data_IF_503909691772
#
_entry.id   IF_503909691772
#
_cell.length_a   1.000
_cell.length_b   1.000
_cell.length_c   1.000
_cell.angle_alpha   90.00
_cell.angle_beta   90.00
_cell.angle_gamma   90.00
#
_symmetry.space_group_name_H-M   'P 1'
#
loop_
_entity.id
_entity.type
_entity.pdbx_description
1 polymer ?
#
# COMPACT_ATOMS: atom_id res chain seq x y z
N UNK A 1 16.55 -41.30 34.63
CA UNK A 1 17.44 -40.56 33.65
C UNK A 1 17.02 -40.46 31.82
N UNK A 2 16.50 -41.36 31.33
CA UNK A 2 16.41 -41.55 29.72
C UNK A 2 15.67 -40.53 29.45
N UNK A 3 14.19 -40.10 29.85
CA UNK A 3 13.33 -38.99 29.54
C UNK A 3 14.22 -37.69 29.38
N UNK A 4 15.13 -37.34 30.29
CA UNK A 4 15.72 -36.27 29.97
C UNK A 4 16.96 -36.04 28.85
N UNK A 5 17.49 -37.13 28.66
CA UNK A 5 17.96 -37.39 27.25
C UNK A 5 17.10 -37.11 26.11
N UNK A 6 16.11 -37.89 26.28
CA UNK A 6 15.37 -37.70 24.73
C UNK A 6 14.46 -36.18 24.60
N UNK A 7 14.10 -35.74 25.73
CA UNK A 7 13.52 -34.41 25.03
C UNK A 7 14.78 -33.17 24.83
N UNK A 8 16.03 -33.61 25.29
CA UNK A 8 17.35 -32.73 24.97
C UNK A 8 17.54 -33.16 23.30
N UNK A 9 17.35 -33.97 22.79
CA UNK A 9 17.54 -34.25 21.90
C UNK A 9 16.51 -33.80 20.70
N UNK A 10 15.17 -33.96 21.08
CA UNK A 10 14.32 -33.38 20.48
C UNK A 10 14.36 -32.13 20.03
N UNK A 11 14.54 -31.02 21.47
CA UNK A 11 14.90 -29.45 21.22
C UNK A 11 16.37 -29.37 20.51
N UNK A 12 17.32 -29.97 20.64
CA UNK A 12 18.48 -29.76 19.79
C UNK A 12 18.02 -29.74 17.90
N UNK A 13 17.42 -31.24 18.02
CA UNK A 13 17.00 -31.33 16.55
C UNK A 13 15.93 -30.13 16.03
N UNK A 14 14.90 -29.68 16.59
CA UNK A 14 14.20 -28.47 16.56
C UNK A 14 14.83 -27.49 16.32
N UNK A 15 16.04 -27.26 17.14
CA UNK A 15 16.53 -26.03 16.92
C UNK A 15 17.71 -25.68 15.61
N UNK A 16 17.79 -26.93 15.25
CA UNK A 16 18.76 -27.07 14.10
C UNK A 16 17.96 -27.09 12.83
N UNK A 17 16.99 -27.13 12.85
CA UNK A 17 15.44 -27.22 11.96
C UNK A 17 15.47 -25.67 11.64
N UNK A 18 15.04 -24.86 12.84
CA UNK A 18 14.57 -23.84 12.75
C UNK A 18 15.73 -22.71 12.23
N UNK A 19 16.68 -23.15 12.81
CA UNK A 19 18.17 -22.25 12.28
C UNK A 19 18.58 -22.46 10.54
N UNK A 20 18.52 -23.83 10.31
CA UNK A 20 18.43 -23.90 9.08
C UNK A 20 17.50 -23.31 8.05
N UNK A 21 16.40 -23.35 8.36
CA UNK A 21 14.85 -22.54 8.03
C UNK A 21 15.05 -21.08 7.78
N UNK A 22 15.66 -20.52 9.10
CA UNK A 22 16.18 -19.18 9.24
C UNK A 22 16.99 -18.77 7.85
N UNK A 23 18.43 -19.20 7.77
CA UNK A 23 19.22 -19.08 7.13
C UNK A 23 18.30 -19.50 5.61
N UNK A 24 17.99 -20.08 5.77
CA UNK A 24 17.11 -20.66 4.37
C UNK A 24 16.43 -19.46 3.98
N UNK A 25 15.56 -18.78 4.25
CA UNK A 25 15.00 -17.68 4.09
C UNK A 25 15.65 -16.50 4.05
N UNK A 26 16.66 -16.15 4.69
CA UNK A 26 17.65 -14.83 4.39
C UNK A 26 18.01 -15.26 3.09
N UNK A 27 19.34 -16.72 2.62
CA UNK A 27 19.67 -16.68 1.76
C UNK A 27 19.24 -16.12 0.58
N UNK A 28 17.64 -17.28 0.17
CA UNK A 28 16.36 -17.02 -0.99
C UNK A 28 16.00 -15.19 -1.33
N UNK A 29 16.17 -14.88 0.01
CA UNK A 29 15.45 -13.13 0.25
C UNK A 29 16.60 -12.28 -0.47
N UNK A 30 17.67 -12.50 -0.10
CA UNK A 30 18.60 -11.27 -1.03
C UNK A 30 19.14 -11.09 -2.33
N UNK A 31 18.94 -12.25 -2.83
CA UNK A 31 18.95 -11.81 -4.55
C UNK A 31 17.82 -11.30 -4.99
N UNK A 32 16.49 -11.56 -4.41
CA UNK A 32 15.14 -11.05 -4.74
C UNK A 32 15.44 -9.46 -4.89
N UNK A 33 15.76 -9.46 -3.25
CA UNK A 33 15.78 -7.99 -3.12
C UNK A 33 16.23 -7.46 -3.30
N UNK A 34 17.96 -7.57 -3.93
CA UNK A 34 18.86 -6.94 -4.97
C UNK A 34 17.77 -6.84 -6.15
N UNK A 35 17.39 -7.79 -6.92
CA UNK A 35 16.69 -7.48 -8.59
C UNK A 35 15.59 -6.58 -8.41
N UNK A 36 14.62 -6.53 -6.91
CA UNK A 36 13.71 -5.83 -6.84
C UNK A 36 14.17 -4.32 -6.74
N UNK A 37 14.98 -4.38 -6.26
CA UNK A 37 15.85 -2.92 -5.92
C UNK A 37 16.38 -1.99 -6.75
N UNK A 38 16.88 -2.64 -7.77
CA UNK A 38 17.73 -2.40 -9.15
C UNK A 38 16.35 -2.23 -9.32
N UNK A 39 15.61 -3.13 -10.05
CA UNK A 39 14.63 -2.47 -10.68
C UNK A 39 13.67 -1.09 -10.41
N UNK A 40 13.68 -1.07 -9.02
CA UNK A 40 12.71 -0.12 -8.12
C UNK A 40 13.40 1.60 -8.39
N UNK A 41 15.02 1.34 -8.44
CA UNK A 41 15.91 2.26 -8.45
C UNK A 41 15.85 3.09 -10.01
N UNK A 42 15.99 1.89 -10.75
CA UNK A 42 15.93 2.42 -12.06
C UNK A 42 14.76 3.08 -13.01
N UNK A 43 13.92 3.04 -11.92
CA UNK A 43 12.04 4.16 -12.44
C UNK A 43 12.78 5.70 -11.34
N UNK A 44 12.53 5.18 -10.09
CA UNK A 44 12.66 6.39 -9.15
C UNK A 44 13.31 7.43 -9.69
N UNK A 45 14.90 7.03 -9.52
CA UNK A 45 16.48 7.69 -10.16
C UNK A 45 15.34 8.76 -11.38
N UNK A 46 15.45 8.13 -12.53
CA UNK A 46 15.18 9.02 -13.57
C UNK A 46 13.93 9.96 -13.35
N UNK A 47 12.71 8.97 -12.67
CA UNK A 47 11.55 10.46 -11.97
C UNK A 47 11.78 11.55 -11.35
N UNK A 48 12.37 10.92 -10.25
CA UNK A 48 13.10 12.46 -9.30
C UNK A 48 13.34 13.01 -10.31
N UNK A 49 14.59 12.72 -11.22
CA UNK A 49 15.40 13.75 -12.07
C UNK A 49 14.29 14.36 -12.70
N UNK A 50 13.73 14.01 -13.66
CA UNK A 50 12.06 14.73 -14.00
C UNK A 50 11.38 15.40 -13.47
N UNK A 51 11.52 15.39 -12.25
CA UNK A 51 10.71 16.36 -11.22
C UNK A 51 11.97 17.77 -10.84
N UNK A 52 12.75 17.53 -10.53
CA UNK A 52 13.99 18.57 -10.46
C UNK A 52 13.93 19.06 -11.98
N UNK A 53 14.18 18.85 -12.62
CA UNK A 53 13.80 19.58 -14.51
C UNK A 53 12.60 20.34 -14.47
N UNK A 54 11.19 19.75 -13.99
CA UNK A 54 10.05 20.42 -13.93
C UNK A 54 9.98 21.80 -13.44
N UNK A 55 10.49 21.81 -11.89
CA UNK A 55 10.96 22.89 -10.81
C UNK A 55 11.88 23.67 -10.77
N UNK A 56 12.76 23.23 -11.92
CA UNK A 56 13.74 24.52 -12.21
C UNK A 56 13.20 24.98 -13.53
N UNK A 57 12.44 24.61 -14.24
CA UNK A 57 12.20 25.55 -15.52
C UNK A 57 10.95 25.95 -15.11
N UNK A 58 10.19 25.67 -13.74
CA UNK A 58 9.20 26.47 -13.65
C UNK A 58 7.80 26.14 -14.20
N UNK A 59 8.19 24.74 -14.89
CA UNK A 59 6.79 24.33 -15.30
C UNK A 59 5.60 23.64 -14.14
N UNK A 60 6.49 22.80 -13.38
CA UNK A 60 6.02 22.66 -12.13
C UNK A 60 4.94 23.51 -11.23
N UNK A 61 5.51 24.55 -11.29
CA UNK A 61 5.20 26.01 -10.40
C UNK A 61 3.17 26.00 -11.42
N UNK A 62 3.33 26.17 -12.87
CA UNK A 62 2.37 26.52 -13.58
C UNK A 62 1.04 25.75 -13.61
N UNK A 63 1.89 24.18 -13.46
CA UNK A 63 0.53 22.99 -13.37
C UNK A 63 0.21 22.66 -12.09
N UNK A 64 0.92 22.85 -11.30
CA UNK A 64 0.18 23.07 -9.29
C UNK A 64 -0.39 24.33 -9.35
N UNK A 65 -0.54 25.38 -10.04
CA UNK A 65 -1.47 26.24 -9.58
C UNK A 65 -2.79 26.27 -10.60
N UNK A 66 -2.78 25.31 -11.24
CA UNK A 66 -4.51 25.12 -12.10
C UNK A 66 -4.90 23.58 -11.45
N UNK A 67 -4.16 22.75 -10.57
CA UNK A 67 -4.40 21.76 -10.28
C UNK A 67 -4.53 22.45 -8.07
N UNK A 68 -4.13 23.55 -7.70
CA UNK A 68 -4.57 23.90 -6.61
C UNK A 68 -5.69 24.00 -5.67
N UNK A 69 -6.85 24.10 -6.41
CA UNK A 69 -8.06 24.92 -6.09
C UNK A 69 -8.30 22.97 -6.07
N UNK A 70 -8.30 22.12 -5.99
CA UNK A 70 -8.43 20.71 -5.46
C UNK A 70 -7.95 20.17 -4.86
N UNK A 71 -6.61 20.48 -4.86
CA UNK A 71 -5.34 19.85 -3.70
C UNK A 71 -6.16 20.68 -2.48
N UNK A 72 -6.26 22.09 -2.24
CA UNK A 72 -6.37 22.88 -0.87
C UNK A 72 -7.84 22.14 -0.41
N UNK A 73 -8.57 21.51 -0.98
CA UNK A 73 -10.07 21.04 -0.21
C UNK A 73 -9.40 20.04 1.02
N UNK A 74 -8.59 19.57 1.01
CA UNK A 74 -7.40 18.35 1.43
C UNK A 74 -6.35 19.32 2.26
N UNK A 75 -5.96 20.43 2.13
CA UNK A 75 -4.65 21.15 2.91
C UNK A 75 -3.65 20.63 2.22
N UNK A 76 -3.92 20.58 1.05
CA UNK A 76 -2.52 20.20 0.17
C UNK A 76 -1.83 21.68 -0.69
N UNK A 77 -1.13 21.48 -1.07
CA UNK A 77 0.03 22.43 -2.16
C UNK A 77 -0.50 21.83 -3.26
N UNK A 78 -0.64 22.52 -4.12
CA UNK A 78 -0.84 22.25 -5.57
C UNK A 78 0.01 21.02 -6.34
N UNK A 79 1.77 21.38 -6.18
CA UNK A 79 2.81 20.19 -6.33
C UNK A 79 2.19 18.77 -5.70
N UNK A 80 1.18 18.80 -5.08
CA UNK A 80 1.06 17.70 -4.51
C UNK A 80 0.58 16.47 -5.60
N UNK A 81 -0.14 17.37 -6.75
CA UNK A 81 -0.73 16.66 -7.62
C UNK A 81 0.07 15.73 -8.55
N UNK A 82 1.47 16.26 -8.87
CA UNK A 82 2.63 15.47 -9.42
C UNK A 82 2.82 14.36 -8.50
N UNK A 83 3.18 14.08 -7.00
CA UNK A 83 2.65 12.68 -6.05
C UNK A 83 1.95 12.40 -6.52
N UNK A 84 0.67 12.22 -6.34
CA UNK A 84 -0.68 11.88 -6.68
C UNK A 84 -0.52 10.72 -8.07
N UNK A 85 -0.43 12.11 -9.43
CA UNK A 85 -0.69 11.27 -10.74
C UNK A 85 0.24 10.31 -11.24
N UNK A 86 1.83 10.70 -10.48
CA UNK A 86 2.78 9.64 -10.17
C UNK A 86 2.97 8.81 -9.91
N UNK A 87 2.23 8.96 -8.42
CA UNK A 87 1.50 7.21 -7.55
C UNK A 87 0.77 6.47 -8.81
N UNK A 88 -0.14 7.32 -9.53
CA UNK A 88 -1.51 6.70 -10.05
C UNK A 88 -1.06 5.79 -10.98
N UNK A 89 -0.39 6.11 -11.73
CA UNK A 89 0.04 5.61 -13.05
C UNK A 89 1.05 4.74 -12.71
N UNK A 90 1.54 5.11 -11.64
CA UNK A 90 3.58 4.22 -12.27
C UNK A 90 3.22 3.31 -10.30
N UNK A 91 4.09 3.82 -9.36
CA UNK A 91 3.91 2.73 -8.39
C UNK A 91 4.04 3.68 -6.65
N UNK A 92 4.32 3.39 -5.41
CA UNK A 92 4.49 4.11 -4.52
C UNK A 92 5.78 4.25 -4.29
N UNK A 93 6.97 3.93 -5.09
CA UNK A 93 7.97 4.38 -4.92
C UNK A 93 8.51 5.42 -5.78
N UNK A 94 7.81 5.50 -6.65
CA UNK A 94 8.08 6.80 -7.94
C UNK A 94 7.56 7.82 -7.22
N UNK A 95 6.50 7.72 -6.54
CA UNK A 95 5.56 8.93 -5.13
C UNK A 95 6.38 9.33 -4.03
N UNK A 96 7.28 8.21 -3.32
CA UNK A 96 8.40 8.50 -2.28
C UNK A 96 9.85 9.12 -3.43
N UNK A 97 10.13 9.25 -4.64
CA UNK A 97 10.84 9.95 -4.85
C UNK A 97 10.82 10.94 -5.25
N UNK A 98 8.88 11.33 -5.67
CA UNK A 98 8.69 12.75 -5.75
C UNK A 98 8.60 13.63 -4.80
N UNK A 99 7.64 13.35 -3.26
CA UNK A 99 7.68 13.15 -2.34
C UNK A 99 8.71 14.09 -1.58
N UNK A 100 9.87 13.35 -1.47
CA UNK A 100 11.52 13.58 -1.21
C UNK A 100 12.39 14.90 -2.18
N UNK A 101 11.60 14.69 -3.22
CA UNK A 101 12.10 16.08 -4.23
C UNK A 101 11.84 17.62 -3.95
N UNK A 102 10.43 17.66 -3.50
CA UNK A 102 9.55 18.90 -3.20
C UNK A 102 9.52 19.27 -1.98
N UNK A 103 10.40 18.65 -1.00
CA UNK A 103 10.47 18.69 0.55
C UNK A 103 9.38 19.40 1.01
N UNK A 104 8.46 18.29 1.09
CA UNK A 104 6.98 18.94 1.87
C UNK A 104 7.10 18.49 3.09
N UNK A 105 6.06 19.26 3.58
CA UNK A 105 5.97 19.25 5.57
C UNK A 105 5.57 17.99 5.83
N UNK A 106 5.62 17.21 6.92
CA UNK A 106 5.15 16.08 7.88
C UNK A 106 3.61 15.67 7.12
N UNK A 107 2.82 16.85 8.11
CA UNK A 107 1.24 16.87 7.50
C UNK A 107 0.91 16.40 6.27
N UNK A 108 1.63 17.14 5.32
CA UNK A 108 1.36 17.02 3.81
C UNK A 108 1.90 15.74 3.08
N UNK A 109 3.17 15.21 4.04
CA UNK A 109 3.60 14.29 3.54
C UNK A 109 2.88 12.78 3.77
N UNK A 110 1.99 12.86 5.12
CA UNK A 110 0.95 12.46 5.82
C UNK A 110 -0.13 11.96 4.94
N UNK A 111 -0.81 13.20 4.62
CA UNK A 111 -1.72 13.01 4.13
C UNK A 111 -1.87 12.54 2.48
N UNK A 112 -0.74 12.52 1.23
CA UNK A 112 -0.37 12.52 -0.12
C UNK A 112 -0.34 10.78 0.15
N UNK A 113 0.80 10.38 1.76
CA UNK A 113 1.04 8.83 1.96
C UNK A 113 0.16 8.27 1.65
N UNK A 114 -1.16 8.32 2.72
CA UNK A 114 -2.01 8.07 2.84
C UNK A 114 -3.13 8.07 1.69
N UNK A 115 -2.62 8.97 0.90
CA UNK A 115 -3.82 8.80 -0.52
C UNK A 115 -2.93 7.96 -1.91
N UNK A 116 -1.88 8.48 -1.88
CA UNK A 116 -1.26 7.46 -2.75
C UNK A 116 -1.16 5.50 -2.13
N UNK A 117 -1.28 5.11 -1.47
CA UNK A 117 -1.23 4.32 -0.37
C UNK A 117 -3.09 3.38 -1.47
N UNK A 118 -3.98 4.20 -1.31
CA UNK A 118 -5.04 3.73 -1.94
C UNK A 118 -5.29 4.10 -3.13
N UNK A 119 -4.30 4.80 -4.06
CA UNK A 119 -4.61 4.87 -5.16
C UNK A 119 -3.13 4.74 -6.05
N UNK A 120 -2.06 4.05 -5.76
CA UNK A 120 -0.58 4.01 -7.16
C UNK A 120 -1.22 2.76 -7.82
N UNK A 121 -0.45 2.35 -8.93
CA UNK A 121 -1.04 1.71 -9.64
C UNK A 121 -1.67 1.33 -10.22
N UNK A 122 -2.70 1.97 -10.54
CA UNK A 122 -3.93 1.85 -11.34
C UNK A 122 -4.05 1.18 -12.14
N UNK A 123 -3.23 1.08 -13.42
CA UNK A 123 -2.88 0.17 -14.85
C UNK A 123 -2.73 -1.27 -13.99
N UNK A 124 -1.95 -1.43 -13.29
CA UNK A 124 -2.15 -2.46 -13.02
C UNK A 124 -2.44 -3.72 -11.96
N UNK A 125 -2.77 -3.21 -10.79
CA UNK A 125 -3.78 -3.32 -9.62
C UNK A 125 -4.96 -3.75 -9.88
N UNK A 126 -5.69 -2.28 -10.64
CA UNK A 126 -6.83 -2.77 -11.54
C UNK A 126 -6.99 -3.77 -12.16
N UNK A 127 -5.88 -4.38 -13.42
CA UNK A 127 -5.98 -5.57 -14.11
C UNK A 127 -5.93 -6.64 -13.41
N UNK A 128 -5.00 -7.11 -12.09
CA UNK A 128 -5.40 -7.99 -11.02
C UNK A 128 -6.92 -8.12 -10.20
N UNK A 129 -7.24 -7.20 -9.78
CA UNK A 129 -8.36 -6.96 -9.47
C UNK A 129 -9.93 -7.51 -10.33
N UNK A 130 -9.66 -7.26 -11.81
CA UNK A 130 -10.15 -7.77 -12.34
C UNK A 130 -9.95 -9.37 -13.03
N UNK A 131 -9.06 -9.46 -13.09
CA UNK A 131 -8.87 -11.18 -12.84
C UNK A 131 -9.73 -11.88 -11.74
N UNK A 132 -9.49 -11.50 -10.44
CA UNK A 132 -10.26 -11.98 -9.37
C UNK A 132 -11.77 -11.87 -9.50
N UNK A 133 -12.20 -11.17 -10.24
CA UNK A 133 -13.60 -10.98 -10.72
C UNK A 133 -14.55 -10.03 -10.43
N UNK A 134 -13.91 -8.94 -10.20
CA UNK A 134 -14.69 -7.10 -9.36
C UNK A 134 -14.57 -6.50 -11.16
N UNK A 135 -15.27 -5.90 -11.37
CA UNK A 135 -15.65 -4.70 -12.50
C UNK A 135 -14.47 -4.14 -12.00
N UNK A 136 -13.59 -3.68 -13.56
CA UNK A 136 -12.66 -2.78 -13.62
C UNK A 136 -12.97 -1.32 -13.30
N UNK A 137 -13.71 -0.95 -13.67
CA UNK A 137 -14.59 0.49 -13.44
C UNK A 137 -14.58 1.21 -12.44
N UNK A 138 -15.47 -0.09 -11.51
CA UNK A 138 -15.82 0.09 -10.20
C UNK A 138 -14.52 0.01 -9.07
N UNK A 139 -13.66 -0.73 -9.26
CA UNK A 139 -11.98 -0.81 -8.75
C UNK A 139 -11.72 0.47 -8.72
N UNK A 140 -11.33 1.00 -10.09
CA UNK A 140 -11.15 2.62 -10.44
C UNK A 140 -11.86 3.70 -9.54
N UNK A 141 -12.94 3.69 -9.34
CA UNK A 141 -13.99 4.48 -8.84
C UNK A 141 -13.49 4.66 -7.20
N UNK A 142 -13.30 3.10 -7.06
CA UNK A 142 -13.44 3.23 -5.68
C UNK A 142 -11.84 3.56 -4.96
N UNK A 143 -10.75 3.11 -5.61
CA UNK A 143 -9.96 3.64 -5.31
C UNK A 143 -9.50 5.13 -5.66
N UNK A 144 -9.80 5.81 -6.40
CA UNK A 144 -9.98 7.19 -6.82
C UNK A 144 -11.08 8.30 -5.30
N UNK A 145 -12.16 8.22 -5.40
CA UNK A 145 -13.05 8.26 -4.10
C UNK A 145 -12.75 8.17 -3.16
N UNK A 146 -11.92 6.65 -2.81
CA UNK A 146 -11.28 6.40 -1.60
C UNK A 146 -10.01 7.81 -0.76
N UNK A 147 -8.92 7.50 -1.99
CA UNK A 147 -8.04 8.44 -1.92
C UNK A 147 -8.33 9.56 -1.65
N UNK A 148 -9.50 10.57 -2.10
CA UNK A 148 -9.78 11.67 -2.17
C UNK A 148 -10.07 11.97 -0.59
N UNK A 149 -11.63 10.90 -0.40
CA UNK A 149 -12.02 10.58 0.31
C UNK A 149 -10.94 10.51 2.27
N UNK A 150 -10.04 9.76 1.46
CA UNK A 150 -9.06 9.88 3.17
C UNK A 150 -8.16 10.78 2.91
N UNK A 151 -8.09 11.60 1.97
CA UNK A 151 -7.27 13.06 1.89
C UNK A 151 -8.18 14.18 3.11
N UNK A 152 -9.57 14.23 2.40
CA UNK A 152 -10.07 15.37 3.17
C UNK A 152 -10.50 14.39 4.76
N UNK A 153 -10.59 13.52 4.95
CA UNK A 153 -10.55 13.11 6.24
C UNK A 153 -9.89 13.49 7.43
N UNK A 154 -8.10 12.84 6.77
CA UNK A 154 -7.10 12.83 7.17
C UNK A 154 -6.60 15.06 7.71
N UNK A 155 -7.19 15.99 6.60
CA UNK A 155 -6.98 16.93 6.36
C UNK A 155 -7.80 17.67 7.92
N UNK A 156 -9.21 16.96 8.28
CA UNK A 156 -9.36 17.22 9.39
C UNK A 156 -8.93 16.50 10.34
N UNK A 157 -8.59 15.33 10.56
CA UNK A 157 -8.33 14.30 11.64
C UNK A 157 -6.98 14.95 12.17
N UNK A 158 -5.68 15.05 11.39
CA UNK A 158 -4.31 15.15 11.30
C UNK A 158 -4.21 16.15 12.69
N UNK A 159 -3.71 16.81 13.73
CA UNK A 159 -3.02 17.49 14.78
C UNK A 159 -2.38 18.14 13.80
N UNK A 160 -2.59 19.85 14.15
CA UNK A 160 -1.98 20.93 13.39
C UNK A 160 -0.22 20.72 13.40
N UNK A 161 -0.07 20.37 14.71
CA UNK A 161 1.43 20.07 15.51
C UNK A 161 2.61 19.04 14.74
N UNK A 162 1.90 18.21 13.71
CA UNK A 162 2.46 17.62 13.48
C UNK A 162 3.97 18.04 12.12
N UNK A 163 4.06 19.10 12.11
CA UNK A 163 4.65 20.31 11.46
C UNK A 163 6.35 20.05 12.34
N UNK A 164 7.51 19.25 12.40
CA UNK A 164 8.61 19.29 12.23
C UNK A 164 9.34 18.52 11.07
N UNK A 165 9.04 18.81 10.13
CA UNK A 165 9.61 19.08 8.70
C UNK A 165 10.10 20.64 8.46
N UNK A 166 11.78 20.88 7.91
CA UNK A 166 11.31 22.25 7.97
C UNK A 166 11.32 23.06 6.62
N UNK A 167 10.14 23.57 6.06
CA UNK A 167 10.09 24.20 5.40
C UNK A 167 10.95 25.03 5.05
N UNK A 168 12.47 24.41 4.34
CA UNK A 168 12.62 25.48 3.12
C UNK A 168 12.01 25.91 1.91
N UNK A 169 11.49 27.23 2.45
CA UNK A 169 11.25 28.36 1.58
C UNK A 169 11.91 27.88 0.43
N UNK A 170 11.56 27.61 -0.65
CA UNK A 170 12.06 27.14 -1.68
C UNK A 170 12.75 28.92 -2.30
N UNK A 171 13.47 28.77 -2.35
CA UNK A 171 14.43 30.14 -2.66
C UNK A 171 14.61 30.68 -4.14
N UNK A 172 13.63 31.00 -4.56
CA UNK A 172 13.60 31.01 -6.26
C UNK A 172 14.37 31.55 -7.20
N UNK A 173 15.72 31.57 -6.66
CA UNK A 173 16.88 31.83 -7.38
C UNK A 173 18.53 30.80 -7.28
N UNK A 174 18.30 29.96 -6.53
CA UNK A 174 19.35 28.62 -6.37
C UNK A 174 19.42 28.30 -7.61
N UNK A 175 21.19 28.19 -8.08
CA UNK A 175 22.03 27.68 -9.10
C UNK A 175 21.40 26.30 -9.80
N UNK A 176 21.17 26.12 -10.94
CA UNK A 176 21.13 24.29 -11.45
C UNK A 176 21.90 23.37 -10.43
N UNK A 177 23.21 24.08 -10.04
CA UNK A 177 24.24 23.37 -9.88
C UNK A 177 24.36 23.02 -8.38
N UNK A 178 23.37 23.92 -7.61
CA UNK A 178 23.20 23.57 -6.14
C UNK A 178 21.87 22.78 -5.80
N UNK A 179 20.90 22.70 -6.75
CA UNK A 179 20.28 21.91 -6.95
C UNK A 179 19.87 20.63 -7.02
N UNK A 180 21.20 20.31 -8.24
CA UNK A 180 21.52 19.05 -8.78
C UNK A 180 22.22 18.46 -7.53
N UNK A 181 23.07 19.33 -6.91
CA UNK A 181 23.56 18.54 -5.84
C UNK A 181 23.29 18.29 -4.62
N UNK A 182 22.22 18.64 -4.04
CA UNK A 182 21.00 18.25 -3.24
C UNK A 182 20.11 17.06 -3.08
N UNK A 183 19.82 17.22 -4.55
CA UNK A 183 18.74 16.02 -5.03
C UNK A 183 19.89 14.80 -5.21
N UNK A 184 21.36 15.44 -5.99
CA UNK A 184 22.05 14.04 -5.88
C UNK A 184 22.03 13.14 -4.35
N UNK A 185 22.18 13.74 -3.60
CA UNK A 185 22.48 13.39 -2.25
C UNK A 185 21.40 12.73 -1.62
N UNK A 186 20.31 13.79 -1.61
CA UNK A 186 18.88 13.26 -0.78
C UNK A 186 19.18 11.87 -1.99
N UNK A 187 19.12 11.48 -3.57
CA UNK A 187 18.85 10.44 -3.94
C UNK A 187 19.27 9.39 -3.39
N UNK A 188 20.97 9.24 -2.85
CA UNK A 188 21.68 8.64 -2.65
C UNK A 188 20.95 7.84 -1.50
N UNK A 189 20.72 9.04 -0.45
CA UNK A 189 20.85 8.69 1.13
C UNK A 189 18.81 8.10 0.95
N UNK A 190 18.21 8.19 -0.10
CA UNK A 190 16.82 7.62 -0.41
C UNK A 190 17.05 6.08 -0.70
N UNK A 191 18.10 5.80 -1.90
CA UNK A 191 18.40 4.00 -2.28
C UNK A 191 19.09 3.78 -1.49
N UNK A 192 19.82 4.43 -0.22
CA UNK A 192 20.09 3.28 0.43
C UNK A 192 18.82 2.77 1.30
N UNK A 193 18.37 3.94 1.99
CA UNK A 193 16.89 3.66 2.69
C UNK A 193 16.41 2.35 2.13
N UNK A 194 15.44 2.83 0.67
CA UNK A 194 15.29 1.81 0.34
C UNK A 194 15.52 0.44 -0.09
N UNK A 195 17.12 0.42 -0.19
CA UNK A 195 17.93 -0.97 -0.44
C UNK A 195 17.28 -1.75 0.69
N UNK A 196 18.26 -1.23 1.88
CA UNK A 196 17.85 -1.52 3.35
C UNK A 196 16.91 -1.98 3.65
N UNK A 197 15.50 -1.32 3.45
CA UNK A 197 14.24 -1.40 3.97
C UNK A 197 13.36 -2.77 3.11
N UNK A 198 13.63 -2.56 2.08
CA UNK A 198 13.11 -3.55 1.01
C UNK A 198 13.86 -5.23 1.40
N UNK A 199 15.09 -5.02 1.60
CA UNK A 199 15.93 -5.95 2.21
C UNK A 199 15.33 -6.68 3.26
N UNK A 200 14.99 -6.18 4.29
CA UNK A 200 14.40 -5.98 5.60
C UNK A 200 13.24 -7.20 5.75
N UNK A 201 12.44 -6.05 4.86
CA UNK A 201 11.18 -6.54 4.61
C UNK A 201 10.97 -8.20 4.00
N UNK A 202 11.42 -8.07 2.65
CA UNK A 202 11.31 -9.38 1.86
C UNK A 202 12.26 -10.82 2.89
N UNK A 203 12.90 -10.46 3.68
CA UNK A 203 13.51 -11.64 4.72
C UNK A 203 12.25 -11.53 5.47
N UNK A 204 11.75 -10.66 6.29
CA UNK A 204 10.19 -10.92 7.18
C UNK A 204 9.19 -11.33 6.67
N UNK A 205 8.89 -11.12 5.68
CA UNK A 205 7.91 -11.89 4.83
C UNK A 205 8.16 -13.36 4.42
N UNK A 206 9.72 -13.54 3.92
CA UNK A 206 9.75 -15.09 4.01
C UNK A 206 9.52 -15.99 5.01
N UNK A 207 10.37 -14.99 6.35
CA UNK A 207 10.03 -15.84 7.83
C UNK A 207 8.79 -15.92 8.22
N UNK A 208 8.05 -15.12 8.07
CA UNK A 208 6.58 -15.34 8.33
C UNK A 208 6.00 -16.52 7.33
N UNK A 209 6.22 -16.71 6.19
CA UNK A 209 5.80 -17.56 5.30
C UNK A 209 6.36 -19.18 5.39
N UNK A 210 7.70 -19.18 5.47
CA UNK A 210 8.50 -20.31 6.18
C UNK A 210 8.19 -21.26 7.28
N UNK A 211 7.86 -19.57 8.64
CA UNK A 211 7.52 -20.46 10.02
C UNK A 211 5.73 -20.52 10.22
N UNK A 212 4.78 -20.26 8.96
CA UNK A 212 3.73 -20.31 8.70
C UNK A 212 2.90 -19.38 9.69
N UNK A 213 3.27 -18.49 9.90
CA UNK A 213 3.13 -17.42 11.12
C UNK A 213 1.74 -16.54 10.37
N UNK A 214 1.36 -16.53 8.74
CA UNK A 214 0.25 -16.33 8.18
C UNK A 214 -0.56 -17.04 8.25
N UNK A 215 -0.68 -18.61 7.89
CA UNK A 215 -1.73 -19.23 8.15
C UNK A 215 -2.47 -19.21 9.64
N UNK A 216 -1.49 -18.93 10.87
CA UNK A 216 -1.42 -18.98 12.10
C UNK A 216 -2.42 -17.33 12.19
N UNK A 217 -2.08 -16.53 11.36
CA UNK A 217 -2.92 -15.14 11.49
C UNK A 217 -4.29 -14.94 10.84
N UNK A 218 -4.34 -16.15 9.83
CA UNK A 218 -5.32 -15.88 8.68
C UNK A 218 -6.59 -16.83 10.49
N UNK A 219 -6.41 -18.09 10.76
CA UNK A 219 -7.18 -18.60 11.62
C UNK A 219 -7.68 -17.58 12.91
N UNK A 220 -6.57 -16.89 13.54
CA UNK A 220 -7.25 -16.28 14.76
C UNK A 220 -7.99 -14.61 14.24
N UNK A 221 -7.40 -14.28 12.95
CA UNK A 221 -8.25 -12.90 12.67
C UNK A 221 -9.61 -13.65 12.08
N UNK A 222 -9.89 -14.36 11.64
CA UNK A 222 -11.07 -14.84 11.05
C UNK A 222 -12.42 -14.37 11.87
N UNK A 223 -12.39 -14.33 12.88
CA UNK A 223 -13.82 -13.28 13.83
C UNK A 223 -13.64 -12.33 13.11
N UNK A 224 -12.97 -11.63 13.09
CA UNK A 224 -12.54 -9.74 12.69
C UNK A 224 -13.08 -9.95 11.67
N UNK A 225 -13.11 -10.77 10.60
CA UNK A 225 -13.62 -10.31 8.77
C UNK A 225 -14.48 -10.48 8.88
N UNK A 226 -15.42 -11.22 9.77
CA UNK A 226 -16.74 -11.60 10.08
C UNK A 226 -17.11 -10.01 10.12
N UNK A 227 -16.65 -9.11 11.04
CA UNK A 227 -17.06 -7.73 11.76
C UNK A 227 -16.60 -6.84 10.68
N UNK A 228 -15.58 -6.87 9.91
CA UNK A 228 -15.47 -6.02 8.29
C UNK A 228 -16.44 -6.47 7.35
N UNK A 229 -17.42 -7.46 7.53
CA UNK A 229 -18.63 -8.01 6.68
C UNK A 229 -18.11 -8.63 5.34
N UNK A 230 -17.01 -9.07 5.74
CA UNK A 230 -16.11 -9.92 4.87
C UNK A 230 -16.20 -11.92 5.23
N UNK A 231 -16.73 -12.62 4.32
CA UNK A 231 -16.51 -14.05 4.45
C UNK A 231 -15.42 -14.74 4.97
N UNK A 232 -15.50 -15.75 5.90
CA UNK A 232 -14.29 -16.63 6.41
C UNK A 232 -13.54 -17.61 4.86
N UNK A 233 -14.42 -17.80 4.45
CA UNK A 233 -13.67 -18.23 3.18
C UNK A 233 -12.61 -16.90 2.39
N UNK A 234 -12.37 -16.24 2.48
CA UNK A 234 -11.27 -15.00 1.75
C UNK A 234 -10.55 -14.68 3.16
N UNK A 235 -10.64 -15.11 4.36
CA UNK A 235 -9.79 -15.24 5.35
C UNK A 235 -7.91 -15.59 4.92
N UNK A 236 -7.79 -16.57 4.40
CA UNK A 236 -6.18 -16.54 3.98
C UNK A 236 -5.92 -15.80 3.00
N UNK A 237 -6.48 -15.37 1.65
CA UNK A 237 -6.51 -14.31 0.55
C UNK A 237 -6.14 -13.09 0.95
N UNK A 238 -7.03 -12.61 2.53
CA UNK A 238 -6.87 -11.47 2.85
C UNK A 238 -5.98 -11.17 3.75
N UNK A 239 -4.85 -12.02 4.64
CA UNK A 239 -3.86 -12.21 5.40
C UNK A 239 -2.95 -11.58 3.98
N UNK A 240 -2.90 -12.40 3.27
CA UNK A 240 -1.84 -13.10 2.21
C UNK A 240 -1.65 -11.12 1.45
N UNK A 241 -2.37 -11.10 1.00
CA UNK A 241 -2.95 -9.55 0.42
C UNK A 241 -2.35 -8.43 0.85
N UNK A 242 -2.10 -8.39 2.66
CA UNK A 242 -1.80 -7.40 3.56
C UNK A 242 -0.67 -7.37 3.86
N UNK A 243 -0.04 -9.12 4.01
CA UNK A 243 1.12 -9.23 4.35
C UNK A 243 2.43 -9.29 3.18
N UNK A 244 1.90 -10.06 2.50
CA UNK A 244 2.76 -10.20 1.10
C UNK A 244 2.91 -9.44 -0.30
N UNK A 245 1.54 -8.64 0.03
CA UNK A 245 1.12 -8.07 -1.16
C UNK A 245 -0.17 -8.25 -2.19
N UNK A 246 -1.04 -7.15 -2.82
CA UNK A 246 -2.03 -7.66 -3.91
C UNK A 246 -1.83 -8.86 -4.49
N UNK A 247 -0.59 -8.97 -5.42
CA UNK A 247 -0.06 -10.00 -6.20
C UNK A 247 0.09 -11.37 -6.06
N UNK A 248 -0.02 -11.57 -4.22
CA UNK A 248 0.20 -12.88 -4.02
C UNK A 248 -1.43 -13.33 -3.69
N UNK A 249 -2.10 -12.14 -3.12
CA UNK A 249 -3.16 -11.96 -2.27
C UNK A 249 -3.94 -12.58 -3.74
N UNK A 250 -4.01 -12.24 -4.44
CA UNK A 250 -4.77 -12.39 -5.37
C UNK A 250 -4.32 -13.76 -6.64
N UNK A 251 -3.14 -14.16 -6.31
CA UNK A 251 -2.99 -15.45 -7.12
C UNK A 251 -3.72 -16.35 -6.44
N UNK A 252 -3.59 -16.30 -4.72
CA UNK A 252 -4.13 -17.21 -4.10
C UNK A 252 -5.80 -17.26 -4.21
N UNK A 253 -6.36 -16.10 -4.25
CA UNK A 253 -7.95 -15.91 -4.65
C UNK A 253 -8.21 -16.56 -5.59
N UNK A 254 -8.02 -16.60 -7.47
CA UNK A 254 -8.16 -16.99 -8.32
C UNK A 254 -7.51 -18.69 -7.81
N UNK A 255 -6.77 -19.02 -7.63
CA UNK A 255 -6.34 -20.39 -6.68
C UNK A 255 -8.09 -21.10 -6.54
N UNK A 256 -8.47 -20.06 -4.98
CA UNK A 256 -9.12 -20.69 -4.38
C UNK A 256 -10.86 -20.56 -5.00
N UNK A 257 -11.24 -19.87 -6.17
CA UNK A 257 -12.20 -19.54 -6.95
C UNK A 257 -12.03 -20.76 -8.02
N UNK A 258 -11.34 -20.66 -8.53
CA UNK A 258 -11.03 -22.49 -9.50
C UNK A 258 -11.17 -23.18 -9.00
N UNK A 259 -10.78 -24.08 -7.68
CA UNK A 259 -11.09 -25.13 -7.18
C UNK A 259 -12.17 -25.12 -6.37
N UNK A 260 -12.92 -23.91 -6.02
CA UNK A 260 -14.22 -23.91 -5.71
C UNK A 260 -14.66 -23.65 -4.00
N UNK A 261 -13.13 -23.40 -3.31
CA UNK A 261 -13.16 -23.23 -2.33
C UNK A 261 -13.38 -21.69 -1.35
N UNK A 262 -13.66 -20.70 -3.03
CA UNK A 262 -14.43 -19.28 -2.62
C UNK A 262 -15.41 -19.05 -3.68
N UNK A 263 -16.23 -18.40 -3.39
CA UNK A 263 -17.70 -17.74 -4.20
C UNK A 263 -17.25 -16.73 -5.16
N UNK A 264 -16.84 -16.61 -6.34
CA UNK A 264 -16.90 -15.60 -7.21
C UNK A 264 -17.52 -13.93 -6.23
N UNK A 265 -18.41 -14.00 -5.57
CA UNK A 265 -18.93 -12.97 -5.24
C UNK A 265 -18.36 -12.39 -3.84
N UNK A 266 -17.49 -13.36 -3.41
CA UNK A 266 -16.95 -13.49 -2.03
C UNK A 266 -15.61 -13.08 -2.60
N UNK A 267 -15.15 -13.03 -3.68
CA UNK A 267 -13.85 -12.54 -3.94
C UNK A 267 -13.83 -11.03 -4.34
N UNK A 268 -15.04 -10.92 -4.97
CA UNK A 268 -15.21 -9.20 -5.40
C UNK A 268 -15.30 -8.88 -4.33
N UNK A 269 -16.17 -8.98 -3.25
CA UNK A 269 -15.92 -8.68 -1.89
C UNK A 269 -15.03 -7.97 -1.20
N UNK A 270 -13.94 -9.30 -1.43
CA UNK A 270 -12.64 -9.11 -1.01
C UNK A 270 -11.74 -7.88 -1.63
N UNK A 271 -12.09 -8.16 -2.90
CA UNK A 271 -11.91 -7.13 -3.80
C UNK A 271 -12.08 -5.23 -3.43
N UNK A 272 -13.41 -5.36 -2.63
CA UNK A 272 -13.56 -3.84 -2.14
C UNK A 272 -12.91 -3.57 -1.08
N UNK A 273 -12.38 -4.20 -0.32
CA UNK A 273 -11.37 -4.07 0.60
C UNK A 273 -10.19 -3.96 0.21
N UNK A 274 -9.47 -4.83 -0.07
CA UNK A 274 -7.80 -4.42 -0.40
C UNK A 274 -7.73 -3.56 -1.32
N UNK A 275 -8.80 -3.30 -2.43
CA UNK A 275 -8.25 -2.45 -3.03
C UNK A 275 -8.22 -1.04 -2.76
N UNK A 276 -8.34 -0.52 -1.94
CA UNK A 276 -8.38 0.67 -0.90
C UNK A 276 -7.38 0.43 0.40
N UNK A 277 -6.79 -1.27 0.79
CA UNK A 277 -6.26 -1.65 1.95
C UNK A 277 -5.63 -2.38 1.68
N UNK A 278 -4.63 -3.07 0.94
CA UNK A 278 -3.57 -4.08 0.65
C UNK A 278 -2.32 -3.75 1.64
N UNK A 279 -1.36 -4.47 1.46
CA UNK A 279 0.17 -4.56 1.70
C UNK A 279 0.17 -3.56 3.17
N UNK A 280 -0.32 -3.55 4.21
CA UNK A 280 -0.29 -3.26 5.41
C UNK A 280 1.03 -3.51 6.04
N UNK A 281 1.79 -4.38 5.67
CA UNK A 281 3.08 -4.52 6.31
C UNK A 281 4.01 -4.03 5.48
N UNK A 282 4.12 -4.19 4.26
CA UNK A 282 5.20 -3.16 3.68
C UNK A 282 5.36 -1.49 2.96
N UNK A 283 3.79 -0.95 2.70
CA UNK A 283 3.89 -0.06 1.96
C UNK A 283 3.87 1.05 2.97
N UNK A 284 3.31 0.85 4.29
CA UNK A 284 3.23 2.07 5.02
C UNK A 284 4.57 2.30 5.66
N UNK A 285 5.16 1.38 5.74
CA UNK A 285 6.71 1.64 6.37
C UNK A 285 7.54 2.34 5.63
N UNK A 286 7.57 1.98 3.80
CA UNK A 286 8.32 3.00 3.09
C UNK A 286 7.83 4.44 3.09
N UNK A 287 6.66 4.94 3.35
CA UNK A 287 6.22 6.24 3.76
C UNK A 287 6.94 6.85 5.13
N UNK A 288 6.53 5.77 5.79
CA UNK A 288 7.23 6.10 7.14
C UNK A 288 9.02 6.01 7.30
N UNK A 289 9.68 5.74 6.36
CA UNK A 289 10.81 5.78 6.32
C UNK A 289 11.36 7.57 6.10
N UNK A 290 10.43 7.87 5.41
CA UNK A 290 10.29 9.60 4.60
C UNK A 290 9.58 10.26 5.89
N UNK A 291 9.03 9.88 6.72
CA UNK A 291 8.81 10.39 8.35
C UNK A 291 6.83 10.56 8.00
N UNK A 292 6.59 9.74 7.67
CA UNK A 292 4.85 9.80 7.61
C UNK A 292 4.59 8.63 8.86
N UNK A 293 3.67 8.77 9.76
CA UNK A 293 3.24 8.02 10.92
C UNK A 293 2.91 6.92 10.97
N UNK A 294 3.24 5.54 10.89
CA UNK A 294 2.50 4.53 10.84
C UNK A 294 0.67 4.42 11.08
N UNK A 295 0.75 4.97 12.35
CA UNK A 295 -0.65 5.25 12.65
C UNK A 295 -1.63 5.16 12.02
N UNK A 296 -1.19 6.89 11.37
CA UNK A 296 -2.32 7.48 10.82
C UNK A 296 -2.45 6.89 9.19
N UNK A 297 -1.70 6.13 8.37
CA UNK A 297 -1.61 5.39 7.65
C UNK A 297 -1.93 4.13 7.72
N UNK A 298 -1.64 3.20 8.15
CA UNK A 298 -2.77 2.38 8.60
C UNK A 298 -3.92 2.03 9.19
N UNK A 299 -4.38 2.92 10.09
CA UNK A 299 -5.60 3.08 10.62
C UNK A 299 -6.71 3.52 9.77
N UNK A 300 -6.23 4.77 9.30
CA UNK A 300 -7.52 5.10 8.02
C UNK A 300 -8.01 4.10 7.09
N UNK A 301 -6.71 4.04 6.24
CA UNK A 301 -6.66 3.09 4.99
C UNK A 301 -7.59 1.50 5.51
N UNK A 302 -7.57 1.04 6.86
CA UNK A 302 -8.06 0.03 7.33
C UNK A 302 -9.56 0.17 7.68
N UNK A 303 -10.23 1.33 8.30
CA UNK A 303 -11.40 1.86 8.40
C UNK A 303 -12.24 2.01 7.21
N UNK A 304 -11.42 2.58 5.79
CA UNK A 304 -11.84 2.69 4.84
C UNK A 304 -12.06 1.72 4.04
N UNK A 305 -11.28 0.59 3.84
CA UNK A 305 -11.56 -1.02 3.22
C UNK A 305 -13.19 -1.28 4.03
N UNK A 306 -12.78 -1.11 5.15
CA UNK A 306 -14.20 -1.88 6.40
C UNK A 306 -15.42 -1.22 5.79
N UNK A 307 -15.93 -0.12 5.06
CA UNK A 307 -16.42 1.05 5.15
C UNK A 307 -16.55 0.78 3.62
N UNK A 308 -15.88 0.64 2.40
CA UNK A 308 -16.12 -0.09 1.52
C UNK A 308 -16.88 -1.22 1.31
N UNK A 309 -16.13 -2.33 1.94
CA UNK A 309 -17.07 -3.22 1.89
C UNK A 309 -18.13 -3.54 2.79
N UNK A 310 -18.69 -2.70 4.11
CA UNK A 310 -20.67 -2.55 4.09
C UNK A 310 -21.29 -1.84 3.26
N UNK A 311 -20.60 -0.47 2.57
CA UNK A 311 -21.44 0.03 1.28
C UNK A 311 -21.19 -0.98 0.52
N UNK A 312 -20.27 -1.61 -0.16
CA UNK A 312 -20.98 -2.95 -0.97
C UNK A 312 -22.15 -3.89 -1.03
N UNK A 313 -21.87 -3.98 0.68
CA UNK A 313 -22.64 -5.41 0.96
C UNK A 313 -24.33 -4.11 1.52
N UNK A 314 -24.23 -3.35 1.71
CA UNK A 314 -25.53 -2.58 1.49
C UNK A 314 -25.89 -2.24 -0.39
N UNK A 315 -25.70 -2.33 -0.98
CA UNK A 315 -25.97 -1.72 -2.36
C UNK A 315 -26.55 -2.84 -2.82
N UNK A 316 -25.98 -4.52 -2.78
CA UNK A 316 -26.00 -5.84 -3.15
C UNK A 316 -27.51 -6.23 -2.56
N UNK A 317 -27.73 -5.35 -0.96
CA UNK A 317 -29.06 -5.77 -0.33
C UNK A 317 -30.27 -5.25 -1.11
N UNK A 318 -29.88 -3.76 -1.03
CA UNK A 318 -30.99 -3.05 -1.43
C UNK A 318 -31.36 -3.32 -3.13
N UNK A 319 -30.52 -3.98 -3.93
CA UNK A 319 -30.65 -4.67 -5.82
C UNK A 319 -32.00 -5.35 -5.11
N UNK A 320 -30.98 -6.53 -4.06
CA UNK A 320 -32.26 -7.80 -3.89
C UNK A 320 -33.91 -7.30 -3.53
N UNK A 321 -33.96 -6.57 -2.68
CA UNK A 321 -35.30 -6.11 -2.37
C UNK A 321 -35.86 -5.75 -3.30
N UNK A 322 -35.57 -4.37 -4.27
CA UNK A 322 -36.00 -4.07 -5.62
C UNK A 322 -36.64 -5.14 -6.75
N UNK A 323 -35.26 -5.74 -7.23
CA UNK A 323 -35.70 -7.19 -7.79
C UNK A 323 -36.76 -8.47 -6.74
N UNK A 324 -36.86 -8.14 -5.72
CA UNK A 324 -38.20 -8.99 -5.03
C UNK A 324 -39.46 -7.87 -5.25
N UNK A 325 -39.31 -6.76 -5.21
CA UNK A 325 -40.78 -5.79 -5.18
C UNK A 325 -41.35 -6.24 -6.74
N UNK A 326 -40.36 -5.85 -7.62
CA UNK A 326 -41.03 -5.56 -9.21
C UNK A 326 -41.65 -7.20 -9.45
N UNK A 327 -41.07 -7.97 -8.80
CA UNK A 327 -41.74 -9.31 -9.10
C UNK A 327 -42.77 -9.73 -8.68
N UNK A 328 -43.23 -9.17 -7.83
CA UNK A 328 -44.90 -9.55 -6.96
C UNK A 328 -45.81 -8.17 -7.83
N UNK A 329 -45.45 -7.28 -8.14
CA UNK A 329 -46.10 -6.16 -9.18
C UNK A 329 -46.40 -6.62 -10.74
N UNK A 330 -46.04 -7.77 -10.81
CA UNK A 330 -45.95 -8.29 -12.48
C UNK A 330 -47.14 -9.10 -12.07
N UNK A 331 -47.49 -9.73 -11.25
CA UNK A 331 -48.59 -10.97 -11.31
C UNK A 331 -49.68 -10.58 -10.61
#
# INVERSE_FOLDING_TARGET
MTNKMIQGNSLHANNQSAKAKLMGAVRESIPKAFATTKWLLSIMIPVSFAVLLLNYTGVLAVISGYLAPVFELMGLPGESAFVLLTSIFTNIYTAIAVITSLELEGRVVTILAAMCLVSHGFIVETAVLKKTGSSAIRMLLVRLLGSFAIGVFLNWALPTDLIHAQTQVLVQNESFKVMFMDWAWSSILLSVKVVVLITLLMILQRILEVFGVIKLMSKILAPLQVVMGLPESTSFSWIVANTLGLAYGSAIMIEQVEKGQMAKSDADLLNHHVAVSHSQLEDPLLFAAIGAPLGWLIIPRFLLGVLVVWLCRLERGLKKGLNFNSKKSGD
#
